data_IF_466577028306
#
_entry.id   IF_466577028306
#
_cell.length_a   1.000
_cell.length_b   1.000
_cell.length_c   1.000
_cell.angle_alpha   90.00
_cell.angle_beta   90.00
_cell.angle_gamma   90.00
#
_symmetry.space_group_name_H-M   'P 1'
#
loop_
_entity.id
_entity.type
_entity.pdbx_description
1 polymer ?
#
# COMPACT_ATOMS: atom_id res chain seq x y z
N UNK A 1 7.84 -0.39 16.26
CA UNK A 1 7.62 -1.53 15.45
C UNK A 1 8.56 -2.50 15.94
N UNK A 2 9.96 -2.37 17.20
CA UNK A 2 10.35 -3.69 17.81
C UNK A 2 11.16 -3.91 16.81
N UNK A 3 11.99 -3.18 15.79
CA UNK A 3 13.32 -3.95 15.09
C UNK A 3 14.32 -3.51 16.01
N UNK A 4 15.37 -4.34 15.88
CA UNK A 4 16.53 -4.19 16.37
C UNK A 4 17.26 -3.20 16.10
N UNK A 5 17.75 -2.40 16.90
CA UNK A 5 19.16 -1.12 16.81
C UNK A 5 20.64 -1.62 15.48
N UNK A 6 20.55 -2.96 15.73
CA UNK A 6 21.76 -2.92 15.19
C UNK A 6 21.32 -3.84 13.82
N UNK A 7 19.93 -4.13 13.27
CA UNK A 7 19.24 -4.53 12.07
C UNK A 7 19.63 -3.06 11.30
N UNK A 8 19.07 -2.29 12.49
CA UNK A 8 18.78 -0.38 11.52
C UNK A 8 19.82 0.43 10.99
N UNK A 9 20.72 0.01 12.12
CA UNK A 9 22.09 0.81 11.92
C UNK A 9 22.78 -0.35 10.20
N UNK A 10 22.61 -1.06 10.34
CA UNK A 10 23.13 -2.18 8.98
C UNK A 10 22.14 -2.09 7.86
N UNK A 11 20.73 -1.36 7.92
CA UNK A 11 19.94 -1.13 6.32
C UNK A 11 20.28 0.38 6.17
N UNK A 12 20.13 1.45 7.59
CA UNK A 12 21.47 2.54 7.29
C UNK A 12 22.11 2.96 6.51
N UNK A 13 23.33 1.98 7.01
CA UNK A 13 24.65 1.98 6.05
C UNK A 13 24.41 1.51 4.90
N UNK A 14 23.37 0.24 4.70
CA UNK A 14 23.19 0.04 3.22
C UNK A 14 22.84 0.92 2.19
N UNK A 15 22.07 1.81 2.81
CA UNK A 15 21.38 2.85 1.95
C UNK A 15 22.09 4.09 2.19
N UNK A 16 22.85 4.34 2.81
CA UNK A 16 23.55 5.69 2.85
C UNK A 16 24.47 5.78 1.66
N UNK A 17 24.38 6.77 0.56
CA UNK A 17 25.54 6.85 -0.19
C UNK A 17 25.18 6.33 -1.24
N UNK A 18 24.09 5.97 -2.05
CA UNK A 18 23.87 4.63 -2.77
C UNK A 18 23.70 5.81 -4.01
N UNK A 19 24.53 5.89 -5.09
CA UNK A 19 24.34 6.29 -5.97
C UNK A 19 23.87 5.56 -7.62
N UNK A 20 23.83 5.88 -8.60
CA UNK A 20 23.05 4.66 -9.67
C UNK A 20 23.04 6.00 -11.32
N UNK A 21 23.49 5.25 -12.19
CA UNK A 21 23.45 5.77 -13.61
C UNK A 21 22.51 4.55 -14.51
N UNK A 22 21.57 5.54 -15.30
CA UNK A 22 20.71 4.92 -16.25
C UNK A 22 21.79 4.52 -17.95
N UNK A 23 21.83 3.42 -17.74
CA UNK A 23 22.10 3.38 -19.38
C UNK A 23 20.99 3.74 -20.51
N UNK A 24 21.39 4.31 -21.60
CA UNK A 24 20.32 4.14 -22.85
C UNK A 24 20.90 3.69 -23.94
N UNK A 25 20.34 3.61 -24.96
CA UNK A 25 20.91 3.93 -26.20
C UNK A 25 21.94 4.49 -26.90
N UNK A 26 21.86 5.67 -25.98
CA UNK A 26 23.25 6.70 -26.44
C UNK A 26 24.09 6.80 -25.39
N UNK A 27 24.23 5.76 -24.46
CA UNK A 27 25.68 6.09 -23.50
C UNK A 27 24.60 5.53 -22.00
N UNK A 28 26.02 6.15 -21.56
CA UNK A 28 25.46 6.01 -19.45
C UNK A 28 25.54 7.31 -19.44
N UNK A 29 24.43 7.88 -18.19
CA UNK A 29 24.58 8.85 -17.38
C UNK A 29 25.55 9.37 -16.79
N UNK A 30 25.85 10.49 -16.24
CA UNK A 30 26.21 10.98 -14.91
C UNK A 30 25.66 9.55 -13.43
N UNK A 31 26.71 9.86 -12.69
CA UNK A 31 25.92 9.18 -11.88
C UNK A 31 25.11 10.34 -10.57
N UNK A 32 23.60 9.77 -10.29
CA UNK A 32 22.80 10.51 -9.45
C UNK A 32 22.51 9.57 -8.35
N UNK A 33 22.95 10.62 -6.79
CA UNK A 33 22.46 10.54 -6.25
C UNK A 33 21.01 9.56 -5.46
N UNK A 34 20.86 8.62 -5.23
CA UNK A 34 19.47 7.97 -4.53
C UNK A 34 19.17 8.72 -3.00
N UNK A 35 18.07 9.34 -3.18
CA UNK A 35 18.12 9.72 -2.39
C UNK A 35 16.80 8.92 -1.34
N UNK A 36 15.59 8.66 -1.77
CA UNK A 36 14.40 7.47 -1.76
C UNK A 36 14.58 6.58 -2.35
N UNK A 37 13.44 5.58 -1.42
CA UNK A 37 12.97 4.34 -2.21
C UNK A 37 14.07 3.03 -1.43
N UNK A 38 13.49 2.00 -2.21
CA UNK A 38 14.54 0.77 -2.16
C UNK A 38 15.08 0.37 -3.73
N UNK A 39 15.91 -0.70 -3.79
CA UNK A 39 17.03 -0.56 -4.49
C UNK A 39 16.06 -2.22 -5.44
N UNK A 40 15.01 -1.72 -6.74
CA UNK A 40 14.39 -3.06 -7.89
C UNK A 40 15.41 -4.20 -7.48
N UNK A 41 14.77 -5.38 -7.45
CA UNK A 41 15.11 -6.90 -7.50
C UNK A 41 16.11 -7.11 -6.43
N UNK A 42 16.12 -6.33 -5.12
CA UNK A 42 16.68 -6.28 -3.93
C UNK A 42 16.17 -7.42 -3.37
N UNK A 43 16.42 -8.54 -2.81
CA UNK A 43 15.64 -9.21 -1.90
C UNK A 43 15.42 -8.83 -0.40
N UNK A 44 15.87 -7.64 0.01
CA UNK A 44 14.96 -6.90 1.44
C UNK A 44 14.19 -5.78 0.54
N UNK A 45 13.93 -5.78 -0.69
CA UNK A 45 13.15 -4.23 -0.87
C UNK A 45 11.92 -4.89 -0.82
N UNK A 46 11.28 -6.06 -1.03
CA UNK A 46 9.66 -6.40 -0.12
C UNK A 46 9.37 -6.52 1.12
N UNK A 47 10.42 -7.22 2.11
CA UNK A 47 10.34 -6.88 3.28
C UNK A 47 10.40 -5.25 3.91
N UNK A 48 10.81 -4.48 3.07
CA UNK A 48 11.30 -3.02 3.75
C UNK A 48 9.96 -2.25 3.09
N UNK A 49 9.33 -2.71 2.43
CA UNK A 49 8.57 -1.77 1.72
C UNK A 49 7.66 -2.59 2.41
N UNK A 50 6.98 -3.70 3.01
CA UNK A 50 5.80 -4.33 4.00
C UNK A 50 6.04 -3.71 5.16
N UNK A 51 7.28 -3.68 5.53
CA UNK A 51 7.80 -2.71 7.32
C UNK A 51 6.94 -0.93 6.97
N UNK A 52 7.52 -0.80 5.30
CA UNK A 52 6.76 0.74 5.35
C UNK A 52 5.33 1.00 5.26
N UNK A 53 4.78 0.05 4.76
CA UNK A 53 2.99 -0.18 4.85
C UNK A 53 2.79 -0.36 5.95
N UNK A 54 3.00 -1.36 6.94
CA UNK A 54 2.40 -1.31 8.12
C UNK A 54 2.53 -0.09 8.83
N UNK A 55 3.93 0.59 9.05
CA UNK A 55 4.08 2.07 9.48
C UNK A 55 3.10 2.93 9.49
N UNK A 56 2.59 2.82 8.21
CA UNK A 56 1.54 4.13 7.29
C UNK A 56 -0.05 3.24 7.93
N UNK A 57 0.03 2.16 7.82
CA UNK A 57 -1.43 1.88 8.26
C UNK A 57 -1.90 2.09 10.30
N UNK A 58 -0.62 1.64 10.40
CA UNK A 58 -0.87 1.72 12.19
C UNK A 58 -1.28 3.62 12.64
N UNK A 59 -0.10 4.31 11.48
CA UNK A 59 -0.38 5.85 11.62
C UNK A 59 -1.66 6.26 11.08
N UNK A 60 -2.36 5.26 10.30
CA UNK A 60 -3.53 5.72 10.24
C UNK A 60 -4.69 5.02 10.75
N UNK A 61 -4.49 4.33 11.97
CA UNK A 61 -5.21 3.87 13.06
C UNK A 61 -5.99 2.48 12.98
N UNK A 62 -5.25 2.18 12.11
CA UNK A 62 -6.12 0.42 11.47
C UNK A 62 -5.79 -0.36 12.26
N UNK A 63 -4.90 -0.52 13.49
CA UNK A 63 -4.53 -1.62 14.43
C UNK A 63 -6.03 -1.19 15.43
N UNK A 64 -6.65 -0.16 15.71
CA UNK A 64 -7.44 0.45 16.55
C UNK A 64 -8.89 0.45 15.97
N UNK A 65 -8.72 0.01 14.49
CA UNK A 65 -9.90 0.24 13.65
C UNK A 65 -11.09 -1.00 13.94
N UNK A 66 -12.00 -0.40 14.58
CA UNK A 66 -13.10 -1.65 14.67
C UNK A 66 -13.81 -1.97 13.61
N UNK A 67 -13.76 -1.35 12.18
CA UNK A 67 -13.81 -1.49 11.13
C UNK A 67 -13.23 -2.73 10.80
N UNK A 68 -13.73 -2.93 9.60
CA UNK A 68 -13.74 -4.74 8.84
C UNK A 68 -14.67 -5.55 9.28
N UNK A 69 -14.46 -6.54 8.21
CA UNK A 69 -15.58 -8.09 8.40
C UNK A 69 -15.05 -9.04 9.38
N UNK A 70 -15.88 -9.70 10.10
CA UNK A 70 -15.36 -10.89 10.96
C UNK A 70 -15.56 -12.31 9.85
N UNK A 71 -14.60 -13.04 10.06
CA UNK A 71 -14.36 -14.12 9.30
C UNK A 71 -13.64 -14.92 10.29
N UNK A 72 -14.76 -15.91 10.62
CA UNK A 72 -14.09 -17.13 11.35
C UNK A 72 -13.54 -16.52 13.26
N UNK A 73 -14.50 -15.60 13.49
CA UNK A 73 -14.03 -15.26 14.59
C UNK A 73 -13.06 -13.99 14.56
N UNK A 74 -12.59 -13.51 13.57
CA UNK A 74 -11.56 -12.59 13.79
C UNK A 74 -11.67 -11.25 12.98
N UNK A 75 -11.77 -10.24 13.08
CA UNK A 75 -11.87 -8.86 12.57
C UNK A 75 -10.65 -8.71 11.24
N UNK A 76 -10.78 -8.76 9.89
CA UNK A 76 -10.22 -8.43 9.52
C UNK A 76 -10.47 -7.12 8.07
N UNK A 77 -9.62 -5.97 8.49
CA UNK A 77 -10.10 -4.79 7.78
C UNK A 77 -8.80 -4.97 6.36
N UNK A 78 -8.00 -5.54 6.37
CA UNK A 78 -7.03 -5.60 4.60
C UNK A 78 -6.72 -6.49 4.78
N UNK A 79 -6.50 -6.62 3.67
CA UNK A 79 -5.56 -7.58 2.77
C UNK A 79 -4.51 -6.87 1.63
N UNK A 80 -3.39 -7.62 1.89
CA UNK A 80 -2.16 -6.90 1.22
C UNK A 80 -1.01 -7.82 0.60
N UNK A 81 -1.07 -7.50 -1.05
CA UNK A 81 0.25 -8.16 -1.11
C UNK A 81 1.11 -7.19 -1.93
N UNK A 82 2.28 -6.55 -1.96
CA UNK A 82 2.97 -6.04 -2.12
C UNK A 82 2.52 -4.71 -2.20
N UNK A 83 2.39 -3.79 -3.36
CA UNK A 83 1.47 -2.70 -3.02
C UNK A 83 0.58 -2.28 -3.30
N UNK A 84 -0.47 -3.78 -3.76
CA UNK A 84 -1.94 -4.18 -3.71
C UNK A 84 -2.35 -4.13 -2.17
N UNK A 85 -3.48 -3.28 -2.43
CA UNK A 85 -4.07 -3.36 -0.58
C UNK A 85 -5.38 -3.38 -1.05
N UNK A 86 -6.41 -4.02 -0.50
CA UNK A 86 -7.93 -4.44 -0.29
C UNK A 86 -7.77 -4.04 0.99
N UNK A 87 -9.05 -2.90 1.58
CA UNK A 87 -9.71 -2.67 2.57
C UNK A 87 -11.35 -3.05 2.65
N UNK A 88 -11.64 -3.60 3.78
CA UNK A 88 -12.63 -4.14 4.26
C UNK A 88 -13.16 -3.88 5.36
N UNK A 89 -14.68 -3.31 5.03
CA UNK A 89 -15.61 -2.67 5.89
C UNK A 89 -16.61 -2.10 5.77
N UNK A 90 -17.67 -2.10 6.40
CA UNK A 90 -18.69 -1.33 6.33
C UNK A 90 -19.04 0.05 5.46
N UNK A 91 -20.36 0.22 4.92
CA UNK A 91 -19.98 1.23 3.51
C UNK A 91 -19.64 2.79 4.14
N UNK A 92 -19.86 3.23 5.51
CA UNK A 92 -19.80 4.66 6.00
C UNK A 92 -17.86 4.42 6.26
N UNK A 93 -17.64 3.60 7.31
CA UNK A 93 -16.24 2.99 7.90
C UNK A 93 -15.36 3.33 6.90
N UNK A 94 -15.38 3.03 5.12
CA UNK A 94 -14.50 2.28 4.38
C UNK A 94 -13.61 3.51 3.93
N UNK A 95 -14.98 5.19 3.63
CA UNK A 95 -14.84 6.01 3.59
C UNK A 95 -13.38 6.82 4.27
N UNK A 96 -13.50 6.78 5.43
CA UNK A 96 -12.99 7.62 6.83
C UNK A 96 -11.40 6.49 6.98
N UNK A 97 -11.97 5.28 6.32
CA UNK A 97 -10.76 4.50 6.56
C UNK A 97 -9.88 4.89 5.58
N UNK A 98 -10.21 4.75 3.73
CA UNK A 98 -9.74 5.29 3.25
C UNK A 98 -9.10 6.90 2.81
N UNK A 99 -9.62 7.51 3.10
CA UNK A 99 -9.09 8.83 3.64
C UNK A 99 -7.75 8.94 4.73
N UNK A 100 -8.20 8.51 5.68
CA UNK A 100 -7.02 8.31 6.79
C UNK A 100 -5.82 7.53 6.50
N UNK A 101 -5.97 6.36 5.43
CA UNK A 101 -4.62 5.36 4.53
C UNK A 101 -4.18 6.49 3.53
N UNK A 102 -4.73 7.38 2.84
CA UNK A 102 -4.36 8.48 1.98
C UNK A 102 -3.72 9.20 2.68
N UNK A 103 -4.19 10.45 3.28
CA UNK A 103 -3.21 11.01 3.85
C UNK A 103 -2.08 10.35 4.94
N UNK A 104 -1.95 9.56 5.50
CA UNK A 104 -1.09 8.64 6.11
C UNK A 104 0.21 8.65 4.95
N UNK A 105 -0.19 8.20 3.55
CA UNK A 105 0.49 7.81 3.13
C UNK A 105 1.47 8.79 1.92
N UNK A 106 0.22 9.82 1.99
CA UNK A 106 0.92 11.20 1.53
C UNK A 106 1.78 11.88 2.72
N UNK A 107 1.44 12.03 3.80
CA UNK A 107 3.09 12.11 4.43
C UNK A 107 4.62 12.15 4.33
N UNK A 108 4.48 10.57 3.44
CA UNK A 108 5.61 9.65 3.55
C UNK A 108 5.82 9.98 2.05
N UNK A 109 4.82 10.55 1.40
CA UNK A 109 5.14 10.76 -0.13
C UNK A 109 5.05 9.68 -1.11
N UNK A 110 3.73 8.40 -0.63
CA UNK A 110 3.20 7.85 -1.63
C UNK A 110 1.73 8.13 -1.78
N UNK A 111 1.64 7.75 -3.10
CA UNK A 111 0.51 8.50 -3.24
C UNK A 111 -0.57 7.61 -3.99
N UNK A 112 -1.72 7.11 -3.40
CA UNK A 112 -2.64 6.61 -4.30
C UNK A 112 -3.39 6.92 -5.37
N UNK A 113 -3.13 5.68 -6.06
CA UNK A 113 -3.30 5.52 -7.30
C UNK A 113 -4.80 5.62 -7.50
N UNK A 114 -5.49 6.40 -7.73
CA UNK A 114 -7.49 6.60 -7.58
C UNK A 114 -7.62 6.10 -8.93
N UNK A 115 -6.71 5.64 -10.32
CA UNK A 115 -7.58 5.03 -11.69
C UNK A 115 -7.53 3.82 -11.45
N UNK A 116 -6.26 3.40 -10.71
CA UNK A 116 -6.53 1.81 -10.55
C UNK A 116 -7.35 1.22 -8.91
N UNK A 117 -7.23 2.36 -8.08
CA UNK A 117 -8.66 2.22 -6.80
C UNK A 117 -10.15 1.59 -7.51
N UNK A 118 -10.65 0.26 -6.96
CA UNK A 118 -11.50 -0.03 -7.58
C UNK A 118 -12.46 -0.35 -5.99
N UNK A 119 -13.67 -0.08 -5.58
CA UNK A 119 -14.33 -0.61 -4.81
C UNK A 119 -15.32 -1.76 -5.56
N UNK A 120 -15.52 -2.59 -4.45
CA UNK A 120 -16.63 -3.84 -4.27
C UNK A 120 -17.41 -3.56 -3.43
N UNK A 121 -18.70 -3.85 -3.52
CA UNK A 121 -19.88 -3.93 -2.44
C UNK A 121 -21.28 -5.03 -2.52
N UNK A 122 -21.12 -5.55 -1.43
CA UNK A 122 -22.34 -7.06 -1.69
C UNK A 122 -23.86 -6.14 -1.73
N UNK A 123 -24.09 -4.67 -1.82
CA UNK A 123 -25.11 -3.99 -2.16
C UNK A 123 -25.13 -3.22 -3.38
N UNK A 124 -26.48 -2.43 -3.60
CA UNK A 124 -26.36 -1.21 -4.17
C UNK A 124 -25.36 -0.08 -3.57
N UNK A 125 -24.36 0.14 -4.71
CA UNK A 125 -23.81 1.33 -4.05
C UNK A 125 -23.98 2.44 -4.86
N UNK A 126 -24.45 3.88 -4.47
CA UNK A 126 -23.97 4.95 -5.11
C UNK A 126 -23.09 5.36 -5.48
N UNK A 127 -22.57 6.04 -6.25
CA UNK A 127 -21.68 6.69 -6.89
C UNK A 127 -20.37 6.93 -6.02
N UNK A 128 -19.14 6.64 -6.27
CA UNK A 128 -17.74 6.54 -4.72
C UNK A 128 -17.17 7.59 -5.56
N UNK A 129 -16.70 8.63 -5.12
CA UNK A 129 -15.53 9.36 -5.14
C UNK A 129 -14.65 9.66 -4.46
N UNK A 130 -13.27 9.92 -5.05
CA UNK A 130 -11.64 10.13 -4.55
C UNK A 130 -11.33 11.38 -4.99
N UNK A 131 -11.49 12.48 -4.22
CA UNK A 131 -10.94 13.84 -4.74
C UNK A 131 -11.66 14.07 -5.79
N UNK A 132 -12.84 14.30 -6.09
CA UNK A 132 -14.39 14.56 -7.05
C UNK A 132 -13.37 13.56 -8.41
N UNK A 133 -13.14 12.00 -8.04
CA UNK A 133 -12.91 11.49 -9.19
C UNK A 133 -13.52 10.38 -8.84
N UNK A 134 -14.53 10.01 -9.93
CA UNK A 134 -15.39 8.75 -9.80
C UNK A 134 -14.65 7.75 -9.74
N UNK A 135 -14.73 6.81 -8.77
CA UNK A 135 -14.01 5.14 -8.80
C UNK A 135 -15.02 4.51 -8.97
N UNK A 136 -14.55 3.45 -10.08
CA UNK A 136 -14.99 2.58 -10.74
C UNK A 136 -15.40 0.80 -9.61
N UNK A 137 -16.89 0.72 -9.84
CA UNK A 137 -17.34 -0.50 -8.83
C UNK A 137 -17.23 -1.51 -9.81
N UNK A 138 -16.65 -2.86 -9.23
CA UNK A 138 -16.76 -3.93 -9.56
C UNK A 138 -17.32 -4.97 -9.18
N UNK A 139 -17.84 -6.09 -9.84
CA UNK A 139 -18.55 -7.34 -9.38
C UNK A 139 -17.72 -8.34 -8.67
N UNK A 140 -16.21 -8.14 -9.04
CA UNK A 140 -15.56 -9.35 -9.11
C UNK A 140 -13.73 -8.67 -9.15
N UNK A 141 -13.58 -9.33 -8.79
CA UNK A 141 -11.49 -8.99 -8.68
C UNK A 141 -10.70 -9.94 -8.44
N UNK A 142 -9.43 -10.18 -9.02
CA UNK A 142 -8.48 -10.58 -8.75
C UNK A 142 -7.53 -10.07 -7.89
N UNK A 143 -7.05 -10.81 -6.50
CA UNK A 143 -5.80 -9.88 -5.90
C UNK A 143 -4.76 -10.96 -5.68
N UNK A 144 -3.63 -9.99 -5.75
CA UNK A 144 -2.44 -10.71 -5.80
C UNK A 144 -1.85 -11.47 -7.01
N UNK A 145 -2.45 -11.45 -8.17
CA UNK A 145 -2.69 -12.51 -9.46
C UNK A 145 -3.27 -13.88 -8.88
N UNK A 146 -3.83 -14.62 -7.95
CA UNK A 146 -4.07 -15.32 -7.39
C UNK A 146 -5.63 -15.60 -8.08
N UNK A 147 -5.83 -16.22 -9.01
CA UNK A 147 -7.70 -16.47 -9.23
C UNK A 147 -8.08 -17.21 -8.02
N UNK A 148 -8.73 -16.19 -7.24
CA UNK A 148 -9.29 -16.58 -6.03
C UNK A 148 -11.07 -15.99 -6.37
N UNK A 149 -11.77 -17.19 -7.31
CA UNK A 149 -12.92 -16.57 -7.65
C UNK A 149 -13.79 -16.56 -6.43
N UNK A 150 -13.98 -15.46 -5.46
CA UNK A 150 -14.94 -15.35 -4.70
C UNK A 150 -16.33 -14.23 -5.56
N UNK A 151 -17.17 -15.51 -5.53
CA UNK A 151 -18.20 -15.01 -6.11
C UNK A 151 -19.20 -15.20 -4.76
N UNK A 152 -19.45 -14.28 -4.57
CA UNK A 152 -20.85 -14.33 -3.18
C UNK A 152 -22.31 -14.13 -3.91
#
# INVERSE_FOLDING_TARGET
MGIPDHLTCLLKNLYTGQEATVRTGHGTTGWVQIRKGVCQSCILSPCLFNLYAEYILRNAGMDEAQAGIKIAGRNINNLRYADDTTFMAESEELESLLMKVKEGSEKVGLKLNVQKTKIMASGPITSWQINGKTVETLADFIFGQLQNYCRW
#
